data_IF_025856029835
#
_entry.id   IF_025856029835
#
_cell.length_a   1.000
_cell.length_b   1.000
_cell.length_c   1.000
_cell.angle_alpha   90.00
_cell.angle_beta   90.00
_cell.angle_gamma   90.00
#
_symmetry.space_group_name_H-M   'P 1'
#
loop_
_entity.id
_entity.type
_entity.pdbx_description
1 polymer ?
#
# COMPACT_ATOMS: atom_id res chain seq x y z
N UNK A 1 11.77 18.42 12.27
CA UNK A 1 10.74 16.90 12.93
C UNK A 1 9.70 16.97 11.31
N UNK A 2 10.38 15.77 10.95
CA UNK A 2 9.90 14.91 9.22
C UNK A 2 8.94 14.37 9.19
N UNK A 3 7.98 14.77 8.03
CA UNK A 3 6.38 13.97 7.77
C UNK A 3 6.88 12.35 8.33
N UNK A 4 8.01 12.04 7.78
CA UNK A 4 8.14 10.61 7.95
C UNK A 4 8.73 9.66 9.23
N UNK A 5 8.73 10.49 10.60
CA UNK A 5 8.96 10.52 11.58
C UNK A 5 7.58 10.14 12.36
N UNK A 6 6.49 11.14 11.95
CA UNK A 6 5.22 10.99 12.78
C UNK A 6 4.50 9.67 11.85
N UNK A 7 4.65 9.31 10.92
CA UNK A 7 3.85 8.68 9.63
C UNK A 7 4.64 7.04 10.27
N UNK A 8 5.68 6.66 11.16
CA UNK A 8 6.68 5.52 11.23
C UNK A 8 6.16 5.06 13.24
N UNK A 9 5.69 5.92 13.58
CA UNK A 9 5.19 6.22 15.20
C UNK A 9 4.03 5.30 14.76
N UNK A 10 2.93 5.85 13.92
CA UNK A 10 1.37 5.95 13.79
C UNK A 10 1.72 4.29 13.55
N UNK A 11 2.22 3.88 12.38
CA UNK A 11 2.67 2.48 11.98
C UNK A 11 2.83 1.51 13.57
N UNK A 12 3.60 1.79 13.89
CA UNK A 12 3.73 0.91 15.46
C UNK A 12 3.00 1.05 16.14
N UNK A 13 1.56 2.09 16.39
CA UNK A 13 0.49 1.84 17.21
C UNK A 13 -0.52 1.18 16.68
N UNK A 14 -0.97 0.98 15.38
CA UNK A 14 -1.84 -0.11 14.69
C UNK A 14 -1.64 -1.78 14.80
N UNK A 15 -0.28 -1.67 14.85
CA UNK A 15 0.37 -3.02 15.05
C UNK A 15 0.28 -3.48 16.42
N UNK A 16 0.84 -2.96 17.35
CA UNK A 16 0.64 -3.06 18.91
C UNK A 16 -0.14 -4.02 19.54
N UNK A 17 -1.39 -3.61 18.88
CA UNK A 17 -2.38 -3.87 19.32
C UNK A 17 -3.06 -5.56 19.17
N UNK A 18 -2.50 -5.68 17.76
CA UNK A 18 -2.26 -7.42 16.93
C UNK A 18 -1.77 -8.27 17.44
N UNK A 19 -0.65 -7.82 17.65
CA UNK A 19 0.74 -8.03 18.43
C UNK A 19 0.26 -9.30 20.05
N UNK A 20 -0.81 -8.34 20.99
CA UNK A 20 -1.16 -8.88 22.06
C UNK A 20 -2.53 -9.22 21.62
N UNK A 21 -3.36 -9.29 21.05
CA UNK A 21 -4.39 -10.28 20.72
C UNK A 21 -4.16 -11.46 19.99
N UNK A 22 -2.92 -11.53 19.31
CA UNK A 22 -2.30 -12.60 18.65
C UNK A 22 -1.81 -13.35 20.12
N UNK A 23 -1.31 -13.07 20.73
CA UNK A 23 -0.90 -13.49 21.94
C UNK A 23 -1.33 -14.44 22.60
N UNK A 24 -2.46 -13.65 22.88
CA UNK A 24 -3.40 -14.04 23.68
C UNK A 24 -4.34 -15.10 23.34
N UNK A 25 -4.56 -15.42 21.77
CA UNK A 25 -4.86 -16.28 21.32
C UNK A 25 -4.36 -17.63 21.38
N UNK A 26 -2.95 -17.07 20.99
CA UNK A 26 -2.03 -18.72 21.64
C UNK A 26 -1.93 -18.94 22.44
N UNK A 27 -1.97 -18.15 23.66
CA UNK A 27 -1.77 -18.68 25.19
C UNK A 27 -3.53 -19.12 25.24
N UNK A 28 -4.29 -18.97 24.91
CA UNK A 28 -5.75 -19.80 24.82
C UNK A 28 -5.61 -21.51 24.25
N UNK A 29 -4.36 -21.33 23.04
CA UNK A 29 -4.52 -22.27 21.84
C UNK A 29 -3.56 -23.93 22.81
N UNK A 30 -2.22 -23.06 23.85
CA UNK A 30 -1.71 -23.67 24.13
C UNK A 30 -2.36 -24.17 25.04
N UNK A 31 -3.47 -23.93 26.26
CA UNK A 31 -3.92 -24.07 27.16
C UNK A 31 -4.78 -25.31 26.98
N UNK A 32 -5.54 -25.06 25.92
CA UNK A 32 -6.66 -26.00 25.50
C UNK A 32 -5.91 -27.35 24.80
N UNK A 33 -4.77 -27.31 24.36
CA UNK A 33 -3.63 -28.12 24.09
C UNK A 33 -3.72 -28.95 25.51
N UNK A 34 -2.97 -28.54 26.28
CA UNK A 34 -2.50 -28.93 27.38
C UNK A 34 -3.57 -29.43 27.85
N UNK A 35 -5.01 -29.03 28.30
CA UNK A 35 -6.36 -29.66 29.19
C UNK A 35 -6.76 -30.83 28.21
N UNK A 36 -6.06 -30.98 27.07
CA UNK A 36 -6.70 -32.18 26.32
C UNK A 36 -6.13 -33.63 26.40
N UNK A 37 -4.43 -32.86 26.53
CA UNK A 37 -3.39 -33.91 27.57
C UNK A 37 -3.77 -34.25 29.12
N UNK A 38 -3.89 -33.30 29.76
CA UNK A 38 -4.14 -33.83 30.71
C UNK A 38 -5.76 -34.27 31.29
N UNK A 39 -6.68 -34.62 30.37
CA UNK A 39 -8.18 -35.41 29.93
C UNK A 39 -7.66 -36.64 29.58
N UNK A 40 -6.72 -36.71 28.54
CA UNK A 40 -6.28 -37.98 28.57
C UNK A 40 -5.64 -38.73 29.27
N UNK A 41 -4.66 -37.93 30.28
CA UNK A 41 -3.99 -39.19 31.16
C UNK A 41 -4.69 -39.04 32.01
N UNK A 42 -5.91 -37.89 32.78
CA UNK A 42 -6.94 -38.63 33.63
C UNK A 42 -7.28 -39.97 33.12
N UNK A 43 -8.30 -39.84 32.02
CA UNK A 43 -9.24 -41.49 31.39
C UNK A 43 -8.66 -42.92 31.55
N UNK A 44 -7.16 -42.22 30.98
CA UNK A 44 -5.98 -43.62 30.96
C UNK A 44 -5.78 -44.17 32.66
N UNK A 45 -6.05 -42.97 33.33
CA UNK A 45 -6.22 -43.57 34.88
C UNK A 45 -7.20 -43.80 35.49
N UNK A 46 -8.67 -43.63 34.81
CA UNK A 46 -9.41 -43.97 34.99
C UNK A 46 -10.19 -42.92 36.20
N UNK A 47 -9.92 -41.49 36.17
CA UNK A 47 -10.02 -40.18 36.74
C UNK A 47 -11.19 -39.87 35.92
N UNK A 48 -11.92 -39.96 35.99
CA UNK A 48 -13.31 -39.76 35.10
C UNK A 48 -13.41 -38.73 35.34
N UNK A 49 -14.26 -37.98 36.38
CA UNK A 49 -14.15 -36.77 36.72
C UNK A 49 -13.11 -35.32 36.30
N UNK A 50 -11.85 -36.09 36.63
CA UNK A 50 -11.07 -35.13 35.99
C UNK A 50 -10.71 -34.70 34.73
N UNK A 51 -11.01 -35.92 33.74
CA UNK A 51 -11.17 -36.19 32.89
C UNK A 51 -11.80 -35.30 32.28
N UNK A 52 -13.15 -35.70 33.00
CA UNK A 52 -14.24 -34.75 32.19
C UNK A 52 -13.94 -32.89 32.14
N UNK A 53 -13.52 -32.86 33.83
CA UNK A 53 -13.27 -31.11 33.92
C UNK A 53 -12.58 -30.64 33.03
N UNK A 54 -11.10 -31.15 32.60
CA UNK A 54 -10.04 -30.62 31.73
C UNK A 54 -10.71 -30.96 30.48
N UNK A 55 -11.80 -31.71 29.90
CA UNK A 55 -12.27 -31.90 28.47
C UNK A 55 -13.25 -30.39 28.60
N UNK A 56 -13.78 -30.09 29.82
CA UNK A 56 -14.81 -29.17 29.51
C UNK A 56 -14.11 -27.47 29.59
N UNK A 57 -12.80 -27.63 30.03
CA UNK A 57 -12.09 -26.43 30.08
C UNK A 57 -11.48 -25.86 28.63
N UNK A 58 -10.95 -27.58 28.44
CA UNK A 58 -10.61 -27.28 26.48
C UNK A 58 -11.51 -26.89 25.89
N UNK A 59 -13.00 -27.27 25.76
CA UNK A 59 -13.89 -27.37 25.39
C UNK A 59 -14.47 -25.31 25.16
N UNK A 60 -14.48 -24.74 26.20
CA UNK A 60 -14.47 -23.57 26.22
C UNK A 60 -13.10 -22.79 25.69
N UNK A 61 -12.31 -22.82 26.08
CA UNK A 61 -10.93 -22.19 24.73
C UNK A 61 -11.32 -22.30 23.45
N UNK A 62 -11.52 -23.95 22.89
CA UNK A 62 -11.46 -24.33 21.58
C UNK A 62 -12.74 -23.26 21.32
N UNK A 63 -13.57 -23.19 21.67
CA UNK A 63 -14.76 -22.04 21.29
C UNK A 63 -14.57 -20.50 21.55
N UNK A 64 -13.76 -20.12 22.55
CA UNK A 64 -13.33 -19.29 22.28
C UNK A 64 -12.21 -18.86 21.83
N UNK A 65 -11.19 -19.51 21.26
CA UNK A 65 -10.47 -19.64 20.26
C UNK A 65 -11.04 -19.28 18.17
N UNK A 66 -12.33 -20.24 18.59
CA UNK A 66 -13.58 -20.22 17.38
C UNK A 66 -13.50 -18.57 16.86
N UNK A 67 -14.59 -17.87 18.04
CA UNK A 67 -15.15 -16.85 17.92
C UNK A 67 -13.97 -15.91 17.83
N UNK A 68 -12.61 -15.60 17.88
CA UNK A 68 -12.30 -14.72 18.50
C UNK A 68 -10.81 -14.47 17.05
N UNK A 69 -10.90 -15.71 16.19
CA UNK A 69 -9.67 -15.83 15.47
C UNK A 69 -9.97 -15.17 13.78
N UNK A 70 -11.41 -15.25 13.50
CA UNK A 70 -11.74 -14.82 12.18
C UNK A 70 -11.62 -13.01 12.34
N UNK A 71 -11.77 -12.26 13.23
CA UNK A 71 -11.89 -11.00 13.23
C UNK A 71 -10.53 -10.49 13.38
N UNK A 72 -9.65 -11.63 14.44
CA UNK A 72 -8.15 -10.91 13.59
C UNK A 72 -7.58 -11.11 12.59
N UNK A 73 -7.75 -12.59 11.73
CA UNK A 73 -7.29 -12.65 10.63
C UNK A 73 -7.80 -11.67 9.37
N UNK A 74 -9.27 -10.94 9.71
CA UNK A 74 -9.64 -9.96 9.00
C UNK A 74 -8.76 -8.84 8.84
N UNK A 75 -8.39 -8.24 10.48
CA UNK A 75 -7.69 -7.52 10.51
C UNK A 75 -5.83 -7.35 9.96
N UNK A 76 -5.57 -8.91 9.84
CA UNK A 76 -4.06 -9.32 9.21
C UNK A 76 -4.05 -8.76 7.65
N UNK A 77 -5.39 -9.63 7.05
CA UNK A 77 -5.48 -9.22 5.95
C UNK A 77 -6.18 -7.77 5.33
N UNK A 78 -6.91 -6.59 5.71
CA UNK A 78 -6.55 -5.78 5.35
C UNK A 78 -5.03 -4.95 6.10
N UNK A 79 -4.28 -5.15 7.12
CA UNK A 79 -3.52 -4.72 6.86
C UNK A 79 -2.39 -4.88 6.08
N UNK A 80 -2.28 -6.31 5.45
CA UNK A 80 -1.49 -7.09 4.44
C UNK A 80 -2.04 -6.23 3.11
N UNK A 81 -3.02 -5.97 2.47
CA UNK A 81 -3.75 -5.08 1.64
C UNK A 81 -3.55 -3.94 1.55
N UNK A 82 -2.93 -3.01 2.26
CA UNK A 82 -2.90 -1.85 2.61
C UNK A 82 -1.56 -1.63 2.49
N UNK A 83 -0.51 -2.66 2.99
CA UNK A 83 0.79 -2.85 3.23
C UNK A 83 1.13 -2.70 1.36
N UNK A 84 0.09 -3.65 0.77
CA UNK A 84 0.41 -4.20 -0.56
C UNK A 84 0.19 -2.78 -1.40
N UNK A 85 -0.91 -2.12 -1.23
CA UNK A 85 -1.36 -1.00 -2.06
C UNK A 85 0.08 0.30 -1.70
N UNK A 86 0.10 -0.09 -0.89
CA UNK A 86 1.57 1.26 -0.14
C UNK A 86 2.76 1.02 -1.43
N UNK A 87 2.83 -0.40 -0.94
CA UNK A 87 4.12 -0.60 -2.14
C UNK A 87 4.07 -0.38 -3.73
N UNK A 88 2.57 -0.94 -4.27
CA UNK A 88 1.91 -0.61 -5.32
C UNK A 88 2.08 0.59 -5.58
N UNK A 89 1.24 1.77 -4.99
CA UNK A 89 1.31 3.16 -5.27
C UNK A 89 3.60 3.64 -5.13
N UNK A 90 4.17 3.50 -4.29
CA UNK A 90 5.66 3.73 -4.68
C UNK A 90 6.19 3.04 -5.77
N UNK A 91 5.95 1.95 -5.95
CA UNK A 91 6.33 1.14 -7.45
C UNK A 91 6.06 1.77 -8.59
N UNK A 92 4.67 2.30 -9.46
CA UNK A 92 4.07 3.29 -9.96
C UNK A 92 4.29 4.71 -9.72
N UNK A 93 4.89 5.34 -8.45
CA UNK A 93 5.32 6.74 -8.27
C UNK A 93 6.65 6.78 -8.91
N UNK A 94 7.63 5.76 -8.52
CA UNK A 94 9.30 5.30 -9.05
C UNK A 94 8.60 5.51 -10.88
N UNK A 95 8.22 4.73 -11.10
CA UNK A 95 8.05 4.55 -12.90
C UNK A 95 7.95 5.50 -13.58
N UNK A 96 6.87 6.49 -13.10
CA UNK A 96 6.37 7.70 -13.35
C UNK A 96 7.36 8.79 -13.43
N UNK A 97 8.41 8.74 -12.16
CA UNK A 97 9.53 9.50 -12.28
C UNK A 97 10.02 10.28 -13.68
N UNK A 98 11.50 9.14 -14.45
CA UNK A 98 11.67 9.12 -15.46
C UNK A 98 10.90 10.05 -16.62
N UNK A 99 9.71 9.56 -16.68
CA UNK A 99 8.86 9.93 -17.57
C UNK A 99 8.30 11.64 -17.51
N UNK A 100 8.21 11.75 -15.76
CA UNK A 100 8.03 13.01 -15.16
C UNK A 100 9.09 13.86 -15.63
N UNK A 101 10.31 13.96 -15.51
CA UNK A 101 11.51 14.15 -16.01
C UNK A 101 11.73 14.19 -17.43
N UNK A 102 11.54 13.75 -17.96
CA UNK A 102 11.31 13.84 -19.63
C UNK A 102 10.35 14.89 -20.35
N UNK A 103 9.19 14.80 -19.16
CA UNK A 103 8.19 15.65 -19.73
C UNK A 103 8.12 17.47 -19.51
N UNK A 104 9.08 17.70 -18.63
CA UNK A 104 9.82 18.78 -17.61
C UNK A 104 11.14 19.15 -19.08
N UNK A 105 11.61 18.58 -19.36
CA UNK A 105 12.62 18.46 -20.55
C UNK A 105 12.08 19.11 -21.80
N UNK A 106 11.12 18.44 -22.51
CA UNK A 106 10.54 18.59 -23.71
C UNK A 106 9.72 19.53 -22.93
N UNK A 107 9.17 19.94 -21.99
CA UNK A 107 8.10 21.69 -22.14
C UNK A 107 9.47 22.48 -22.31
N UNK A 108 10.51 22.38 -21.91
CA UNK A 108 11.23 23.37 -22.34
C UNK A 108 12.03 23.66 -23.43
N UNK A 109 12.70 22.35 -24.03
CA UNK A 109 13.41 22.25 -25.09
C UNK A 109 12.31 22.75 -26.35
N UNK A 110 10.58 22.07 -26.56
CA UNK A 110 10.06 22.11 -27.64
C UNK A 110 8.80 23.65 -27.72
N UNK A 111 9.27 24.39 -26.29
CA UNK A 111 8.81 25.59 -26.21
C UNK A 111 8.97 26.28 -27.57
N UNK A 112 7.69 26.74 -28.07
CA UNK A 112 7.23 27.96 -29.31
C UNK A 112 8.10 29.40 -28.37
N UNK A 113 8.62 30.21 -29.58
CA UNK A 113 8.78 31.58 -29.88
C UNK A 113 7.72 32.10 -28.71
N UNK A 114 7.57 32.82 -27.71
CA UNK A 114 6.77 32.92 -26.47
C UNK A 114 6.05 32.51 -25.54
N UNK A 115 5.79 31.25 -25.78
CA UNK A 115 5.51 30.27 -24.26
C UNK A 115 4.55 29.22 -25.28
N UNK A 116 4.50 28.62 -24.19
CA UNK A 116 2.90 27.46 -25.00
C UNK A 116 1.92 28.18 -24.29
N UNK A 117 1.11 28.51 -25.62
CA UNK A 117 -0.21 28.82 -25.55
C UNK A 117 -1.07 28.45 -24.75
N UNK A 118 -1.24 26.69 -24.61
CA UNK A 118 -2.47 26.15 -23.54
C UNK A 118 -1.98 24.93 -23.67
N UNK A 119 -2.22 24.01 -22.41
CA UNK A 119 -1.84 22.76 -22.04
C UNK A 119 -2.23 22.05 -23.06
N UNK A 120 -3.18 22.31 -23.86
CA UNK A 120 -3.58 20.84 -25.05
C UNK A 120 -2.65 21.02 -26.00
N UNK A 121 -2.30 22.51 -26.50
CA UNK A 121 -1.02 22.18 -27.65
C UNK A 121 0.33 21.77 -27.43
N UNK A 122 0.62 21.88 -25.61
CA UNK A 122 1.80 21.44 -24.78
C UNK A 122 1.64 19.75 -25.16
N UNK A 123 0.24 19.12 -24.87
CA UNK A 123 0.21 17.75 -24.66
C UNK A 123 0.34 16.90 -25.78
N UNK A 124 -0.18 17.81 -26.83
CA UNK A 124 -0.12 17.19 -28.46
C UNK A 124 1.16 17.39 -28.99
N UNK A 125 2.13 18.53 -28.83
CA UNK A 125 3.66 18.10 -29.18
C UNK A 125 4.18 17.11 -28.46
N UNK A 126 4.08 17.30 -27.17
CA UNK A 126 4.91 16.35 -26.28
C UNK A 126 4.59 15.19 -26.26
N UNK A 127 3.59 14.23 -26.13
CA UNK A 127 3.03 13.22 -26.63
C UNK A 127 3.66 12.02 -27.19
N UNK A 128 4.10 12.14 -28.25
CA UNK A 128 4.69 11.13 -29.16
C UNK A 128 6.39 11.25 -28.41
N UNK A 129 6.85 12.02 -28.13
CA UNK A 129 8.68 12.36 -27.98
C UNK A 129 8.55 11.68 -26.15
N UNK A 130 7.62 11.18 -25.55
CA UNK A 130 7.18 11.33 -24.47
C UNK A 130 6.92 9.97 -24.33
N UNK A 131 6.19 9.15 -25.53
CA UNK A 131 6.05 7.88 -25.72
C UNK A 131 7.34 6.89 -26.16
N UNK A 132 8.24 8.01 -27.33
CA UNK A 132 9.43 7.62 -27.55
C UNK A 132 10.27 7.11 -26.11
N UNK A 133 10.50 8.03 -25.24
CA UNK A 133 11.27 7.87 -24.13
C UNK A 133 11.15 6.70 -23.15
N UNK A 134 9.12 6.25 -23.35
CA UNK A 134 8.98 5.36 -22.30
C UNK A 134 9.34 3.80 -22.63
N UNK A 135 9.06 3.86 -24.03
CA UNK A 135 9.80 3.04 -25.11
C UNK A 135 11.12 2.46 -24.98
N UNK A 136 11.96 3.54 -25.10
CA UNK A 136 13.39 3.23 -24.80
C UNK A 136 13.82 3.35 -23.85
N UNK A 137 13.29 3.58 -22.64
CA UNK A 137 14.01 3.10 -21.40
C UNK A 137 13.04 1.96 -20.75
N UNK A 138 12.03 1.34 -21.90
CA UNK A 138 11.68 0.40 -21.38
C UNK A 138 10.46 0.00 -20.55
N UNK A 139 9.95 0.91 -19.76
CA UNK A 139 9.41 1.02 -18.68
C UNK A 139 7.97 0.59 -18.86
N UNK A 140 8.21 -0.86 -18.55
CA UNK A 140 7.29 -1.84 -19.11
C UNK A 140 5.90 -1.65 -18.24
N UNK A 141 5.95 -0.80 -17.39
CA UNK A 141 4.78 -0.49 -16.04
C UNK A 141 3.72 0.34 -16.74
N UNK A 142 4.20 1.05 -17.53
CA UNK A 142 3.57 2.52 -18.35
C UNK A 142 2.83 1.95 -19.30
N UNK A 143 1.45 2.14 -19.78
CA UNK A 143 0.96 2.17 -20.78
C UNK A 143 0.80 3.30 -21.67
N UNK A 144 1.35 3.51 -22.32
CA UNK A 144 1.79 4.65 -23.68
C UNK A 144 0.53 4.95 -24.33
N UNK A 145 -0.37 4.60 -24.13
CA UNK A 145 -1.96 5.11 -24.83
C UNK A 145 -2.64 5.60 -23.86
N UNK A 146 -2.11 5.93 -22.31
CA UNK A 146 -2.66 7.05 -21.57
C UNK A 146 -1.94 8.00 -21.57
N UNK A 147 -0.83 8.25 -21.99
CA UNK A 147 0.24 9.11 -21.91
C UNK A 147 -0.49 10.43 -22.02
N UNK A 148 -1.43 10.92 -22.98
CA UNK A 148 -2.17 12.24 -22.88
C UNK A 148 -2.68 12.37 -21.51
N UNK A 149 -3.50 11.75 -21.34
CA UNK A 149 -4.26 11.85 -20.01
C UNK A 149 -3.26 11.87 -18.86
N UNK A 150 -2.39 11.23 -18.82
CA UNK A 150 -1.15 11.81 -17.81
C UNK A 150 -0.71 13.03 -17.58
N UNK A 151 -0.47 13.35 -19.16
CA UNK A 151 0.26 14.75 -19.35
C UNK A 151 -0.74 16.08 -19.00
N UNK A 152 -1.83 15.57 -19.36
CA UNK A 152 -3.04 16.71 -18.99
C UNK A 152 -3.39 16.60 -17.46
N UNK A 153 -2.83 15.49 -16.81
CA UNK A 153 -3.19 15.71 -15.17
C UNK A 153 -2.23 16.00 -14.84
N UNK A 154 -0.78 16.03 -15.20
CA UNK A 154 0.49 16.26 -14.83
C UNK A 154 0.66 18.07 -14.39
N UNK A 155 0.02 18.14 -15.87
CA UNK A 155 0.20 19.71 -16.10
C UNK A 155 -0.29 20.47 -15.01
N UNK A 156 -1.78 19.93 -14.40
CA UNK A 156 -2.86 20.61 -14.04
C UNK A 156 -1.93 20.67 -12.21
N UNK A 157 -1.69 19.06 -11.53
CA UNK A 157 -1.97 19.02 -10.79
C UNK A 157 -0.59 18.53 -9.78
N UNK A 158 0.23 18.06 -10.78
CA UNK A 158 1.72 16.94 -10.71
C UNK A 158 2.99 18.36 -9.79
N UNK A 159 3.15 17.85 -8.56
CA UNK A 159 4.05 18.92 -7.95
C UNK A 159 5.33 19.33 -8.88
N UNK A 160 5.68 18.39 -9.79
CA UNK A 160 7.14 18.65 -10.25
C UNK A 160 6.72 19.25 -11.94
N UNK A 161 5.65 18.78 -12.46
CA UNK A 161 5.17 19.00 -13.91
C UNK A 161 4.32 20.21 -13.69
N UNK A 162 3.93 20.24 -13.06
CA UNK A 162 3.00 22.06 -12.89
C UNK A 162 3.97 22.75 -13.06
N UNK A 163 4.77 23.30 -11.94
CA UNK A 163 5.87 24.30 -12.02
C UNK A 163 6.31 24.38 -13.21
N UNK A 164 6.91 23.59 -13.67
CA UNK A 164 7.62 23.48 -15.00
C UNK A 164 6.74 23.78 -16.29
N UNK A 165 5.38 23.61 -16.52
CA UNK A 165 4.44 24.35 -16.81
C UNK A 165 3.94 25.60 -16.72
N UNK A 166 4.44 26.26 -15.67
CA UNK A 166 3.99 27.61 -15.58
C UNK A 166 5.03 28.39 -15.73
N UNK A 167 6.40 28.27 -15.83
CA UNK A 167 7.41 28.91 -16.34
C UNK A 167 7.57 28.59 -17.84
N UNK A 168 6.98 27.51 -18.18
CA UNK A 168 6.74 27.83 -20.23
C UNK A 168 5.54 28.45 -20.46
N UNK A 169 4.84 28.33 -20.03
CA UNK A 169 3.68 29.04 -20.38
C UNK A 169 3.52 30.36 -21.01
N UNK A 170 3.10 30.85 -22.46
CA UNK A 170 2.84 31.52 -23.02
C UNK A 170 2.62 32.92 -21.73
N UNK A 171 3.53 34.16 -21.43
CA UNK A 171 3.44 34.87 -20.88
C UNK A 171 2.25 35.93 -21.50
N UNK A 172 1.30 36.49 -20.67
CA UNK A 172 0.54 37.36 -21.01
C UNK A 172 1.37 38.48 -21.14
N UNK A 173 1.90 39.42 -22.12
CA UNK A 173 2.41 40.46 -22.18
C UNK A 173 1.93 41.67 -21.34
N UNK A 174 2.38 41.66 -20.56
CA UNK A 174 2.65 43.17 -20.00
C UNK A 174 2.46 44.25 -20.69
#
# INVERSE_FOLDING_TARGET
>A
MTTWEHEVYKRSEDTKGLDEEINVLLVHVRHACLYLELARAADDNKDRDRAWAFTNEASLMIDWIGGSSGPIFDKIDVANRVKQNRENGKGRNKAHLPVKEAAIRLLDEMKPEGGWPTKTKAVKAIETHLAEVIEKEQILTLDISNVEKWLTTWLRDDELVKPAWELNKHGDAR
#
